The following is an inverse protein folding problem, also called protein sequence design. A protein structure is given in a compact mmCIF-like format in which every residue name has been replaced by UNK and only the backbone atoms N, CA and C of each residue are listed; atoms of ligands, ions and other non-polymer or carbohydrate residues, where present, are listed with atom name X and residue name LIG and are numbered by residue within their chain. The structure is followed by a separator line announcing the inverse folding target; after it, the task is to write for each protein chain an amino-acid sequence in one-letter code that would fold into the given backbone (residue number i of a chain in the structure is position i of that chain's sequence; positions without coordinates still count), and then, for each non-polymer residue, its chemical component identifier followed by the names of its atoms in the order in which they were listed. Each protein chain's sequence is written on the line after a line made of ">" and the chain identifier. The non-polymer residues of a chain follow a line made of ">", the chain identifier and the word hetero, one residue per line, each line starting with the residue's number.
data_IF_606093592783
#
_entry.id   IF_606093592783
#
_cell.length_a   1.000
_cell.length_b   1.000
_cell.length_c   1.000
_cell.angle_alpha   90.00
_cell.angle_beta   90.00
_cell.angle_gamma   90.00
#
_symmetry.space_group_name_H-M   'P 1'
#
loop_
_entity.id
_entity.type
_entity.pdbx_description
1 polymer ?
#
# COMPACT_ATOMS: atom_id res chain seq x y z
N UNK A 1 -31.19 -49.09 19.26
CA UNK A 1 -30.09 -48.05 19.66
C UNK A 1 -29.30 -48.08 18.39
N UNK A 2 -28.63 -46.98 18.30
CA UNK A 2 -28.48 -46.49 16.94
C UNK A 2 -27.14 -46.46 16.52
N UNK A 3 -26.37 -47.60 16.30
CA UNK A 3 -25.60 -48.14 15.91
C UNK A 3 -24.75 -47.36 14.82
N UNK A 4 -25.56 -46.48 13.84
CA UNK A 4 -24.63 -45.47 13.12
C UNK A 4 -24.21 -44.16 13.47
N UNK A 5 -24.88 -44.26 14.83
CA UNK A 5 -24.14 -42.96 15.63
C UNK A 5 -23.05 -43.09 16.59
N UNK A 6 -22.85 -44.00 16.84
CA UNK A 6 -21.98 -44.57 17.79
C UNK A 6 -20.63 -44.62 17.16
N UNK A 7 -20.87 -44.74 15.80
CA UNK A 7 -19.73 -45.51 14.90
C UNK A 7 -19.38 -43.98 14.36
N UNK A 8 -20.18 -43.09 13.88
CA UNK A 8 -19.61 -42.05 13.69
C UNK A 8 -18.98 -41.04 14.44
N UNK A 9 -19.13 -41.26 16.00
CA UNK A 9 -18.76 -40.51 17.54
C UNK A 9 -17.67 -41.23 17.58
N UNK A 10 -17.28 -42.30 17.15
CA UNK A 10 -16.19 -43.02 17.53
C UNK A 10 -15.54 -42.73 16.67
N UNK A 11 -15.98 -42.36 15.35
CA UNK A 11 -14.74 -42.14 14.06
C UNK A 11 -14.44 -40.66 14.44
N UNK A 12 -15.15 -40.13 14.98
CA UNK A 12 -14.94 -38.58 15.27
C UNK A 12 -13.89 -38.22 15.91
N UNK A 13 -14.31 -39.12 17.38
CA UNK A 13 -13.49 -39.48 18.49
C UNK A 13 -11.79 -39.90 18.21
N UNK A 14 -11.59 -40.97 17.48
CA UNK A 14 -9.91 -41.74 17.06
C UNK A 14 -9.62 -40.78 16.22
N UNK A 15 -9.98 -39.79 15.14
CA UNK A 15 -9.84 -38.96 14.64
C UNK A 15 -9.49 -37.90 15.59
N UNK A 16 -10.21 -36.82 15.98
CA UNK A 16 -9.40 -36.05 16.94
C UNK A 16 -8.35 -36.37 18.07
N UNK A 17 -8.12 -37.40 18.68
CA UNK A 17 -6.78 -38.00 18.98
C UNK A 17 -5.77 -38.04 18.05
N UNK A 18 -5.76 -38.52 17.13
CA UNK A 18 -5.41 -38.45 16.04
C UNK A 18 -4.71 -37.31 15.70
N UNK A 19 -5.80 -35.77 15.37
CA UNK A 19 -5.15 -34.58 15.57
C UNK A 19 -4.35 -33.58 16.69
N UNK A 20 -5.05 -34.17 17.77
CA UNK A 20 -4.04 -33.65 18.99
C UNK A 20 -2.65 -34.55 18.93
N UNK A 21 -2.76 -35.92 18.59
CA UNK A 21 -1.14 -36.25 18.67
C UNK A 21 -0.38 -35.36 17.80
N UNK A 22 -1.00 -35.64 16.57
CA UNK A 22 -0.24 -35.04 15.65
C UNK A 22 0.21 -33.09 16.28
N UNK A 23 -0.45 -32.54 16.67
CA UNK A 23 -0.52 -31.09 17.05
C UNK A 23 0.77 -31.25 17.98
N UNK A 24 0.83 -31.84 19.18
CA UNK A 24 1.28 -32.13 20.59
C UNK A 24 3.23 -32.72 20.29
N UNK A 25 3.16 -33.77 18.85
CA UNK A 25 4.42 -33.89 18.54
C UNK A 25 5.07 -32.94 17.66
N UNK A 26 4.32 -32.19 17.14
CA UNK A 26 5.08 -30.74 16.42
C UNK A 26 5.09 -29.85 16.85
N UNK A 27 4.60 -29.91 18.68
CA UNK A 27 4.86 -28.94 19.36
C UNK A 27 5.95 -29.26 20.13
N UNK A 28 6.62 -30.57 20.72
CA UNK A 28 7.44 -31.05 21.36
C UNK A 28 9.17 -30.77 20.09
N UNK A 29 8.75 -30.70 18.84
CA UNK A 29 9.58 -30.07 17.85
C UNK A 29 9.92 -29.26 17.59
N UNK A 30 9.00 -27.99 17.76
CA UNK A 30 9.35 -26.36 17.16
C UNK A 30 9.84 -25.71 18.49
N UNK A 31 9.85 -24.30 18.69
CA UNK A 31 10.17 -23.67 19.14
C UNK A 31 8.67 -22.91 19.06
N UNK A 32 8.62 -22.84 20.57
CA UNK A 32 7.50 -21.64 20.94
C UNK A 32 8.08 -20.38 21.36
N UNK A 33 7.41 -19.52 20.99
CA UNK A 33 7.14 -18.10 21.33
C UNK A 33 5.86 -17.21 21.92
N UNK A 34 6.42 -16.64 23.23
CA UNK A 34 5.15 -15.64 23.45
C UNK A 34 4.75 -14.63 22.72
N UNK A 35 3.41 -13.91 22.75
CA UNK A 35 3.45 -12.78 22.41
C UNK A 35 3.89 -11.40 23.04
N UNK A 36 4.62 -11.66 23.98
CA UNK A 36 5.40 -10.56 24.83
C UNK A 36 6.65 -10.43 24.44
N UNK A 37 7.42 -11.88 24.00
CA UNK A 37 8.65 -12.27 23.88
C UNK A 37 8.90 -11.64 22.49
N UNK A 38 7.11 -11.45 21.18
CA UNK A 38 7.57 -11.16 20.06
C UNK A 38 7.59 -9.68 19.98
N UNK A 39 6.33 -8.77 20.98
CA UNK A 39 6.45 -7.38 21.02
C UNK A 39 7.87 -7.05 21.21
N UNK A 40 8.47 -7.49 22.58
CA UNK A 40 9.58 -6.93 23.26
C UNK A 40 10.69 -6.86 21.98
N UNK A 41 10.59 -8.10 21.17
CA UNK A 41 11.81 -7.79 20.12
C UNK A 41 11.14 -7.19 18.33
N UNK A 42 9.90 -6.70 18.84
CA UNK A 42 9.21 -5.87 17.38
C UNK A 42 9.71 -4.58 17.25
N UNK A 43 11.40 -4.66 17.11
CA UNK A 43 12.22 -3.82 16.72
C UNK A 43 11.95 -3.31 15.45
N UNK A 44 12.04 -2.22 14.96
CA UNK A 44 12.00 -2.22 13.16
C UNK A 44 13.76 -2.54 12.76
N UNK A 45 14.82 -2.50 13.47
CA UNK A 45 16.31 -3.16 13.28
C UNK A 45 15.97 -4.73 13.62
N UNK A 46 15.47 -5.45 14.38
CA UNK A 46 15.43 -6.83 15.07
C UNK A 46 15.89 -8.10 13.86
N UNK A 47 16.22 -7.84 13.18
CA UNK A 47 16.66 -9.20 12.02
C UNK A 47 15.99 -10.26 12.07
N UNK A 48 14.62 -10.48 12.33
CA UNK A 48 13.62 -11.36 12.31
C UNK A 48 12.65 -11.02 11.16
N UNK A 49 11.96 -12.18 10.49
CA UNK A 49 10.62 -12.31 9.59
C UNK A 49 9.47 -12.49 10.07
N UNK A 50 8.51 -11.72 10.77
CA UNK A 50 6.94 -12.18 10.59
C UNK A 50 6.72 -12.99 9.63
N UNK A 51 5.58 -13.90 9.83
CA UNK A 51 4.82 -14.77 8.86
C UNK A 51 3.53 -14.79 9.40
N UNK A 52 2.58 -14.09 8.47
CA UNK A 52 1.31 -14.59 9.08
C UNK A 52 0.43 -15.64 7.74
N UNK A 53 0.37 -17.08 8.22
CA UNK A 53 -0.51 -18.15 7.82
C UNK A 53 -1.78 -18.20 7.85
N UNK A 54 -2.19 -17.44 8.75
CA UNK A 54 -3.83 -16.70 8.05
C UNK A 54 -4.14 -16.61 6.61
N UNK A 55 -5.61 -17.04 6.69
CA UNK A 55 -6.03 -16.57 5.18
C UNK A 55 -6.22 -15.19 5.17
N UNK A 56 -7.01 -14.85 3.48
CA UNK A 56 -6.78 -13.28 3.09
C UNK A 56 -7.48 -12.37 3.89
N UNK A 57 -8.40 -12.94 4.42
CA UNK A 57 -9.86 -12.59 4.78
C UNK A 57 -9.21 -11.93 6.30
N UNK A 58 -8.40 -12.59 6.77
CA UNK A 58 -8.25 -12.48 8.40
C UNK A 58 -7.13 -11.37 8.00
N UNK A 59 -6.13 -11.71 7.23
CA UNK A 59 -5.00 -10.81 6.82
C UNK A 59 -5.70 -8.99 6.90
N UNK A 60 -6.69 -9.19 6.09
CA UNK A 60 -7.52 -7.71 5.80
C UNK A 60 -8.00 -7.15 6.67
N UNK A 61 -8.53 -7.44 7.86
CA UNK A 61 -8.86 -7.60 9.45
C UNK A 61 -8.06 -6.80 10.05
N UNK A 62 -6.98 -7.32 9.40
CA UNK A 62 -5.36 -6.68 10.48
C UNK A 62 -4.44 -7.22 10.38
N UNK A 63 -3.05 -7.38 10.43
CA UNK A 63 -1.60 -8.26 10.56
C UNK A 63 -0.68 -7.33 11.81
N UNK A 64 0.24 -8.22 12.32
CA UNK A 64 1.60 -7.38 12.72
C UNK A 64 2.11 -6.65 11.72
N UNK A 65 2.37 -5.66 11.64
CA UNK A 65 3.58 -4.63 11.69
C UNK A 65 4.17 -4.87 9.89
N UNK A 66 5.10 -5.27 9.64
CA UNK A 66 5.90 -5.63 8.31
C UNK A 66 5.38 -7.21 8.04
N UNK A 67 4.54 -7.56 9.01
CA UNK A 67 4.72 -9.51 8.37
C UNK A 67 4.22 -9.67 7.08
N UNK A 68 4.90 -10.92 6.66
CA UNK A 68 4.87 -11.67 5.40
C UNK A 68 3.46 -12.13 5.57
N UNK A 69 2.72 -12.24 4.39
CA UNK A 69 0.88 -13.12 4.11
C UNK A 69 1.63 -14.66 3.40
N UNK A 70 1.33 -15.64 3.72
CA UNK A 70 2.01 -16.75 3.12
C UNK A 70 0.67 -17.86 3.75
N UNK A 71 -0.43 -17.51 3.11
CA UNK A 71 -1.10 -18.50 4.15
C UNK A 71 -1.02 -20.14 3.98
N UNK A 72 -1.20 -20.76 4.89
CA UNK A 72 -1.13 -22.19 5.41
C UNK A 72 -0.58 -23.29 3.92
N UNK A 73 -1.74 -23.10 3.64
CA UNK A 73 -2.01 -23.91 2.36
C UNK A 73 -1.41 -24.00 1.10
N UNK A 74 -0.53 -22.64 0.76
CA UNK A 74 0.40 -22.87 0.25
C UNK A 74 1.73 -22.47 0.98
N UNK A 75 2.35 -22.97 1.32
CA UNK A 75 3.81 -23.20 2.62
C UNK A 75 4.79 -24.10 1.74
N UNK A 76 4.27 -24.92 1.23
CA UNK A 76 4.87 -26.05 0.50
C UNK A 76 5.62 -25.34 -0.44
N UNK A 77 3.86 -25.23 -1.56
CA UNK A 77 4.49 -24.35 -2.88
C UNK A 77 5.24 -22.99 -3.16
N UNK A 78 5.10 -21.94 -1.77
CA UNK A 78 5.66 -21.05 -2.22
C UNK A 78 6.94 -20.22 -1.22
N UNK A 79 7.28 -21.27 -0.39
CA UNK A 79 7.92 -20.77 0.79
C UNK A 79 9.60 -20.33 0.65
N UNK A 80 10.05 -21.07 -0.40
CA UNK A 80 11.24 -20.86 -0.95
C UNK A 80 11.55 -19.56 -1.64
N UNK A 81 10.40 -19.05 -2.72
CA UNK A 81 10.59 -18.30 -3.36
C UNK A 81 10.19 -16.74 -2.47
N UNK A 82 9.40 -17.01 -1.10
CA UNK A 82 8.70 -15.77 -0.57
C UNK A 82 9.58 -15.73 1.00
N UNK A 83 10.19 -16.86 1.26
CA UNK A 83 11.11 -16.17 2.14
C UNK A 83 12.49 -16.62 1.52
N UNK A 84 13.36 -15.74 0.90
CA UNK A 84 14.48 -16.12 0.51
C UNK A 84 15.42 -15.90 1.34
N UNK A 85 15.63 -15.73 2.60
CA UNK A 85 16.86 -16.20 3.74
C UNK A 85 16.28 -17.21 4.57
N UNK A 86 16.79 -18.62 3.96
CA UNK A 86 16.41 -19.61 4.94
C UNK A 86 16.96 -19.51 6.81
N UNK A 87 17.90 -18.58 6.96
CA UNK A 87 18.75 -18.66 8.13
C UNK A 87 18.26 -17.48 8.54
N UNK A 88 17.82 -16.54 8.46
CA UNK A 88 16.81 -15.56 9.16
C UNK A 88 15.85 -16.27 9.75
N UNK A 89 15.87 -15.65 11.58
CA UNK A 89 14.67 -16.07 11.89
C UNK A 89 13.57 -15.51 11.80
N UNK A 90 12.52 -16.50 11.55
CA UNK A 90 11.34 -16.61 10.98
C UNK A 90 9.94 -16.65 12.68
N UNK A 91 9.32 -15.70 13.04
CA UNK A 91 8.39 -16.03 13.96
C UNK A 91 6.95 -16.08 13.13
N UNK A 92 6.25 -17.78 13.02
CA UNK A 92 5.19 -17.85 12.11
C UNK A 92 3.77 -17.48 13.47
N UNK A 93 2.71 -17.03 12.73
CA UNK A 93 1.38 -17.04 13.53
C UNK A 93 0.82 -17.24 12.85
N UNK A 94 -0.72 -17.26 13.55
CA UNK A 94 -1.97 -17.77 12.93
C UNK A 94 -2.89 -16.75 13.88
N UNK A 95 -4.35 -17.44 14.06
CA UNK A 95 -5.15 -16.61 14.61
C UNK A 95 -5.32 -16.94 16.20
N UNK A 96 -4.82 -18.20 16.72
CA UNK A 96 -4.52 -19.07 18.13
C UNK A 96 -3.49 -19.75 18.31
N UNK A 97 -2.56 -20.14 17.22
CA UNK A 97 -1.34 -20.65 17.53
C UNK A 97 -1.59 -22.16 17.01
N UNK A 98 -2.47 -22.66 16.65
CA UNK A 98 -2.34 -24.06 16.28
C UNK A 98 -1.89 -24.50 14.68
N UNK A 99 -2.36 -23.08 13.64
CA UNK A 99 -2.12 -23.27 12.13
C UNK A 99 -0.56 -22.85 12.13
N UNK A 100 -0.18 -22.05 12.99
CA UNK A 100 0.87 -21.89 13.10
C UNK A 100 2.39 -22.70 14.20
N UNK A 101 2.03 -23.27 14.36
CA UNK A 101 1.98 -24.61 14.95
C UNK A 101 2.78 -25.92 13.98
N UNK A 102 1.90 -26.11 13.18
CA UNK A 102 2.11 -26.85 12.26
C UNK A 102 2.59 -26.48 11.02
N UNK A 103 2.76 -25.50 10.65
CA UNK A 103 3.26 -24.38 9.33
C UNK A 103 4.75 -24.54 10.00
N UNK A 104 5.26 -24.12 11.23
CA UNK A 104 6.48 -23.78 11.73
C UNK A 104 7.15 -25.39 11.60
N UNK A 105 6.72 -26.24 11.85
CA UNK A 105 7.04 -27.72 11.70
C UNK A 105 7.72 -27.91 10.21
N UNK A 106 6.19 -27.49 9.11
CA UNK A 106 6.75 -27.78 7.57
C UNK A 106 8.24 -27.10 7.34
N UNK A 107 7.87 -25.77 7.85
CA UNK A 107 8.97 -24.84 7.41
C UNK A 107 10.31 -25.45 8.12
N UNK A 108 10.65 -26.10 9.06
CA UNK A 108 11.73 -27.09 9.47
C UNK A 108 12.18 -28.30 8.56
N UNK A 109 11.46 -29.09 8.13
CA UNK A 109 11.46 -29.98 7.33
C UNK A 109 11.73 -29.37 6.00
N UNK A 110 11.57 -27.99 5.48
CA UNK A 110 12.12 -27.48 4.22
C UNK A 110 12.86 -27.31 4.27
N UNK A 111 13.76 -27.04 5.40
CA UNK A 111 15.01 -27.02 5.68
C UNK A 111 15.31 -24.91 6.49
N UNK A 112 14.57 -24.63 6.32
CA UNK A 112 14.74 -23.21 7.62
C UNK A 112 15.01 -23.58 9.25
N UNK A 113 15.60 -23.67 9.47
CA UNK A 113 16.16 -24.12 10.90
C UNK A 113 16.11 -22.80 11.73
N UNK A 114 15.57 -21.80 11.80
CA UNK A 114 15.65 -21.04 12.70
C UNK A 114 13.91 -20.22 12.67
N UNK A 115 12.87 -21.14 12.72
CA UNK A 115 11.45 -21.14 13.09
C UNK A 115 10.54 -21.45 14.31
N UNK A 116 10.03 -20.10 14.55
CA UNK A 116 9.21 -20.26 15.89
C UNK A 116 7.87 -19.77 15.86
N UNK A 117 6.95 -20.69 16.53
CA UNK A 117 5.58 -20.78 16.61
C UNK A 117 5.31 -19.61 17.76
N UNK A 118 4.24 -18.73 17.18
CA UNK A 118 4.09 -18.02 18.21
C UNK A 118 2.63 -17.99 18.67
N UNK A 119 2.34 -18.26 20.04
CA UNK A 119 1.67 -19.07 21.26
C UNK A 119 0.90 -18.03 21.31
N UNK A 120 -0.65 -18.26 21.21
CA UNK A 120 -1.81 -17.36 20.97
C UNK A 120 -2.03 -16.49 20.18
N UNK A 121 -1.51 -16.79 18.59
CA UNK A 121 -1.52 -15.92 17.40
C UNK A 121 -1.80 -14.57 17.64
N UNK A 122 -2.48 -14.01 16.50
CA UNK A 122 -3.06 -12.65 16.45
C UNK A 122 -4.25 -12.39 17.59
N UNK A 123 -5.14 -13.29 18.25
CA UNK A 123 -5.99 -13.21 18.82
C UNK A 123 -5.36 -12.59 20.14
N UNK A 124 -4.19 -13.46 20.97
CA UNK A 124 -3.92 -12.90 21.86
C UNK A 124 -3.31 -11.30 22.08
N UNK A 125 -2.85 -11.44 20.68
CA UNK A 125 -2.21 -10.16 20.20
C UNK A 125 -2.77 -8.72 20.57
N UNK A 126 -3.78 -9.25 19.60
CA UNK A 126 -5.19 -8.08 19.80
C UNK A 126 -5.29 -7.94 21.15
N UNK A 127 -6.02 -9.05 21.79
CA UNK A 127 -6.76 -8.89 23.30
C UNK A 127 -5.50 -8.46 24.45
N UNK A 128 -4.12 -8.28 24.14
CA UNK A 128 -3.13 -7.77 24.75
C UNK A 128 -3.00 -6.22 24.41
N UNK A 129 -4.31 -5.83 23.81
CA UNK A 129 -4.24 -4.16 22.93
C UNK A 129 -2.98 -3.98 22.25
N UNK A 130 -2.37 -4.52 21.54
CA UNK A 130 -0.87 -4.12 21.41
C UNK A 130 -1.08 -3.65 19.89
N UNK A 131 -0.43 -2.95 19.24
CA UNK A 131 -0.35 -2.35 17.99
C UNK A 131 -0.66 -3.57 16.64
N UNK A 132 -1.50 -3.30 15.72
CA UNK A 132 -1.82 -3.98 14.95
C UNK A 132 -1.95 -3.23 13.32
N UNK A 133 -1.69 -3.48 11.85
CA UNK A 133 -1.69 -2.41 10.64
C UNK A 133 -3.15 -3.48 10.46
N UNK A 134 -4.17 -2.15 10.08
CA UNK A 134 -5.43 -2.77 8.65
C UNK A 134 -4.48 -2.44 7.37
N UNK A 135 -4.78 -3.24 6.31
CA UNK A 135 -3.98 -2.99 5.06
C UNK A 135 -5.36 -2.09 4.68
N UNK A 136 -4.70 -0.05 4.21
CA UNK A 136 -5.05 0.35 3.79
C UNK A 136 -5.97 -0.23 2.63
N UNK A 137 -7.25 0.06 1.67
CA UNK A 137 -7.77 -0.11 0.89
C UNK A 137 -8.35 0.93 0.16
N UNK A 138 -8.77 0.79 -1.38
CA UNK A 138 -9.33 2.06 -2.19
C UNK A 138 -10.73 1.95 -1.47
N UNK A 139 -11.35 3.37 -1.43
CA UNK A 139 -12.50 3.49 -0.93
C UNK A 139 -13.56 2.61 -1.90
N UNK A 140 -14.68 2.19 -1.07
CA UNK A 140 -15.68 1.13 -2.33
C UNK A 140 -15.90 2.45 -3.80
N UNK A 141 -16.49 3.66 -3.25
CA UNK A 141 -16.54 4.49 -4.36
C UNK A 141 -15.47 4.43 -5.19
N UNK A 142 -14.56 4.32 -4.85
CA UNK A 142 -13.27 4.48 -5.67
C UNK A 142 -13.19 3.43 -6.89
N UNK A 143 -13.46 2.23 -6.22
CA UNK A 143 -13.31 1.00 -6.59
C UNK A 143 -13.54 0.79 -8.19
N UNK A 144 -14.79 1.52 -8.00
CA UNK A 144 -15.47 1.59 -9.52
C UNK A 144 -14.52 2.14 -10.53
N UNK A 145 -14.18 3.91 -10.14
CA UNK A 145 -13.15 4.58 -10.71
C UNK A 145 -12.14 3.92 -11.31
N UNK A 146 -11.38 3.53 -10.32
CA UNK A 146 -9.69 3.32 -10.65
C UNK A 146 -10.31 1.66 -11.16
N UNK A 147 -11.20 0.59 -11.46
CA UNK A 147 -11.52 -0.69 -11.58
C UNK A 147 -10.03 -0.60 -12.66
N UNK A 148 -9.76 -0.18 -13.74
CA UNK A 148 -8.75 -0.54 -14.85
C UNK A 148 -7.37 -0.51 -14.58
N UNK A 149 -7.23 0.44 -13.29
CA UNK A 149 -5.95 0.72 -13.14
C UNK A 149 -6.09 -0.88 -11.65
N UNK A 150 -6.74 -1.07 -11.34
CA UNK A 150 -6.29 -2.11 -10.13
C UNK A 150 -5.91 -3.30 -11.02
N UNK A 151 -6.09 -3.87 -12.23
CA UNK A 151 -6.23 -4.68 -13.19
C UNK A 151 -5.19 -4.77 -13.25
N UNK A 152 -4.40 -3.49 -13.52
CA UNK A 152 -2.42 -3.37 -14.09
C UNK A 152 -1.94 -4.36 -13.08
N UNK A 153 -1.16 -5.09 -13.11
CA UNK A 153 -0.15 -6.23 -12.39
C UNK A 153 0.82 -4.89 -11.89
N UNK A 154 1.46 -4.03 -12.67
CA UNK A 154 2.43 -3.19 -12.37
C UNK A 154 1.43 -2.00 -11.03
N UNK A 155 0.47 -1.07 -11.26
CA UNK A 155 -0.27 -0.91 -10.32
C UNK A 155 -1.29 -1.35 -9.05
N UNK A 156 -2.06 -2.47 -9.68
CA UNK A 156 -2.61 -3.05 -8.61
C UNK A 156 -3.39 -2.23 -7.80
N UNK A 157 -3.74 -2.53 -6.35
CA UNK A 157 -4.55 -1.33 -4.97
C UNK A 157 -2.98 -0.97 -4.81
N UNK A 158 -1.73 -1.74 -4.57
CA UNK A 158 -0.82 -0.93 -3.69
C UNK A 158 -0.34 0.37 -4.70
N UNK A 159 -0.22 0.22 -6.19
CA UNK A 159 -0.35 1.24 -6.55
C UNK A 159 -1.19 2.38 -6.80
N UNK A 160 -2.52 1.95 -6.60
CA UNK A 160 -3.78 3.31 -6.38
C UNK A 160 -3.25 3.76 -5.42
N UNK A 161 -3.39 3.12 -4.63
CA UNK A 161 -2.93 3.31 -3.33
C UNK A 161 -1.87 5.03 -2.89
N UNK A 162 -0.82 4.53 -3.65
CA UNK A 162 0.45 5.19 -3.78
C UNK A 162 -0.02 6.64 -4.21
N UNK A 163 -0.86 6.48 -5.41
CA UNK A 163 -1.22 7.46 -6.32
C UNK A 163 -1.89 8.41 -5.73
N UNK A 164 -3.33 8.00 -4.83
CA UNK A 164 -3.87 8.83 -3.76
C UNK A 164 -3.26 9.33 -3.03
N UNK A 165 -2.12 8.66 -2.84
CA UNK A 165 -1.35 9.82 -1.65
C UNK A 165 -0.64 10.46 -1.81
N UNK A 166 -0.07 10.66 -3.01
CA UNK A 166 1.01 11.07 -3.81
C UNK A 166 0.96 12.64 -4.20
N UNK A 167 1.72 13.58 -4.27
CA UNK A 167 1.49 15.28 -4.17
C UNK A 167 2.27 15.14 -5.48
N UNK A 168 1.56 15.77 -6.51
CA UNK A 168 2.36 16.00 -7.75
C UNK A 168 2.06 17.95 -7.84
N UNK A 169 3.26 18.46 -7.96
CA UNK A 169 3.49 20.03 -8.60
C UNK A 169 3.39 20.07 -10.26
N UNK A 170 2.46 20.80 -10.88
CA UNK A 170 2.46 20.94 -12.54
C UNK A 170 2.51 22.88 -11.99
N UNK A 171 3.72 22.65 -12.94
CA UNK A 171 4.45 24.23 -13.32
C UNK A 171 3.96 24.12 -14.50
N UNK A 172 2.75 25.28 -14.94
CA UNK A 172 2.28 25.71 -16.27
C UNK A 172 1.21 24.53 -16.57
N UNK A 173 0.06 25.75 -16.62
CA UNK A 173 -1.14 25.24 -16.65
C UNK A 173 -1.60 25.25 -18.62
N UNK A 174 -1.01 25.84 -19.21
CA UNK A 174 -0.45 25.95 -20.68
C UNK A 174 -0.89 24.59 -21.34
N UNK A 175 -0.32 24.47 -22.77
CA UNK A 175 -0.48 23.20 -23.62
C UNK A 175 0.19 22.45 -23.12
N UNK A 176 1.37 22.45 -22.70
CA UNK A 176 2.15 20.67 -21.95
C UNK A 176 1.42 20.01 -20.53
N UNK A 177 1.38 21.61 -20.01
CA UNK A 177 0.97 21.21 -18.34
C UNK A 177 -0.96 20.67 -18.77
N UNK A 178 -1.82 21.22 -19.51
CA UNK A 178 -2.95 20.87 -19.72
C UNK A 178 -3.05 19.51 -19.89
N UNK A 179 -2.40 18.32 -20.58
CA UNK A 179 -3.30 16.95 -21.05
C UNK A 179 -2.49 16.12 -19.88
N UNK A 180 -1.05 16.85 -19.01
CA UNK A 180 -0.33 16.49 -18.00
C UNK A 180 -1.78 16.57 -16.70
N UNK A 181 -1.88 17.57 -16.67
CA UNK A 181 -3.21 17.68 -15.45
C UNK A 181 -4.61 16.78 -15.76
N UNK A 182 -4.96 16.68 -17.23
CA UNK A 182 -6.59 16.02 -17.15
C UNK A 182 -6.10 14.61 -16.74
N UNK A 183 -4.63 14.11 -16.90
CA UNK A 183 -4.30 12.29 -16.78
C UNK A 183 -4.07 12.43 -15.32
N UNK A 184 -2.86 13.41 -14.71
CA UNK A 184 -2.97 13.07 -13.22
C UNK A 184 -3.95 13.01 -12.06
N UNK A 185 -5.20 14.12 -12.75
CA UNK A 185 -5.91 13.97 -12.03
C UNK A 185 -7.11 12.64 -12.08
N UNK A 186 -7.30 12.16 -13.97
CA UNK A 186 -7.84 10.74 -13.91
C UNK A 186 -7.43 10.01 -13.49
N UNK A 187 -5.88 9.67 -13.24
CA UNK A 187 -5.18 8.55 -12.31
C UNK A 187 -5.30 8.59 -10.85
N UNK A 188 -5.93 9.83 -10.88
CA UNK A 188 -6.28 9.80 -8.69
C UNK A 188 -5.17 10.14 -8.32
N UNK A 189 -4.33 11.00 -8.64
CA UNK A 189 -3.24 11.61 -7.80
C UNK A 189 -3.43 12.41 -6.79
N UNK A 190 -3.40 12.31 -5.30
CA UNK A 190 -4.17 12.77 -4.81
C UNK A 190 -4.04 14.43 -4.34
N UNK A 191 -2.97 14.89 -4.51
CA UNK A 191 -3.14 16.26 -4.59
C UNK A 191 -2.02 16.61 -5.64
N UNK A 192 -2.35 17.84 -6.43
CA UNK A 192 -1.87 18.04 -7.39
C UNK A 192 -1.69 19.89 -7.13
N UNK A 193 -0.61 20.39 -6.97
CA UNK A 193 -0.40 21.62 -7.21
C UNK A 193 -0.52 22.23 -8.31
N UNK A 194 -0.88 23.64 -8.85
CA UNK A 194 -0.72 24.24 -9.78
C UNK A 194 -0.48 25.42 -10.10
N UNK A 195 0.82 25.57 -10.87
CA UNK A 195 1.52 27.07 -10.74
C UNK A 195 1.35 27.76 -12.41
N UNK A 196 0.47 28.66 -12.00
CA UNK A 196 0.30 29.40 -13.13
C UNK A 196 0.31 30.99 -13.08
N UNK A 197 0.59 32.09 -14.18
CA UNK A 197 0.49 33.34 -13.56
C UNK A 197 -0.09 34.06 -14.60
N UNK A 198 -0.70 33.48 -15.38
CA UNK A 198 -1.34 33.82 -16.67
C UNK A 198 -2.77 33.37 -16.84
N UNK A 199 -3.96 34.52 -17.36
CA UNK A 199 -5.35 34.50 -17.21
C UNK A 199 -5.44 33.24 -18.50
N UNK A 200 -6.74 32.92 -18.97
CA UNK A 200 -7.16 32.16 -20.06
C UNK A 200 -7.54 33.17 -21.22
N UNK A 201 -6.69 32.56 -21.93
CA UNK A 201 -6.87 33.55 -23.84
C UNK A 201 -7.30 32.67 -24.92
N UNK A 202 -8.16 33.42 -25.44
CA UNK A 202 -9.05 32.47 -26.78
C UNK A 202 -8.16 32.48 -27.88
N UNK A 203 -6.99 32.74 -28.15
CA UNK A 203 -5.97 31.86 -29.14
C UNK A 203 -5.37 30.97 -28.23
N UNK A 204 -5.35 30.59 -27.04
CA UNK A 204 -4.46 29.54 -26.95
C UNK A 204 -5.50 28.48 -26.32
N UNK A 205 -6.81 28.45 -26.70
CA UNK A 205 -8.43 27.33 -26.44
C UNK A 205 -6.95 26.07 -27.42
N UNK A 206 -7.22 26.04 -28.30
CA UNK A 206 -6.76 25.49 -29.64
C UNK A 206 -5.73 23.79 -28.96
N UNK A 207 -4.83 24.39 -28.07
CA UNK A 207 -4.15 23.51 -27.16
C UNK A 207 -4.37 23.32 -25.95
N UNK A 208 -4.67 24.19 -25.21
CA UNK A 208 -4.88 24.29 -23.83
C UNK A 208 -6.55 23.75 -23.28
N UNK A 209 -6.37 22.13 -23.35
CA UNK A 209 -7.76 21.53 -22.95
C UNK A 209 -7.89 21.66 -21.29
N UNK A 210 -7.36 22.79 -20.47
CA UNK A 210 -8.00 22.89 -19.08
C UNK A 210 -8.84 23.47 -19.25
N UNK A 211 -8.86 24.43 -20.06
CA UNK A 211 -9.69 25.90 -20.26
C UNK A 211 -10.69 25.84 -21.53
N UNK A 212 -11.69 26.46 -21.27
CA UNK A 212 -12.99 26.47 -22.00
C UNK A 212 -13.17 28.08 -22.57
N UNK A 213 -14.18 28.59 -23.72
CA UNK A 213 -14.13 29.20 -23.84
C UNK A 213 -15.07 30.41 -22.97
N UNK A 214 -15.79 29.81 -21.84
CA UNK A 214 -16.51 30.48 -21.09
C UNK A 214 -15.55 30.59 -19.93
N UNK A 215 -14.14 30.58 -19.63
CA UNK A 215 -13.30 30.45 -18.78
C UNK A 215 -12.40 31.78 -19.14
N UNK A 216 -12.24 32.33 -20.16
CA UNK A 216 -11.69 33.43 -20.92
C UNK A 216 -11.69 35.02 -19.85
N UNK A 217 -10.35 35.41 -19.80
CA UNK A 217 -9.68 36.58 -19.02
C UNK A 217 -10.01 35.83 -17.31
N UNK A 218 -10.41 34.38 -17.19
CA UNK A 218 -10.07 33.96 -15.58
C UNK A 218 -8.40 33.46 -15.53
N UNK A 219 -7.86 33.49 -13.98
CA UNK A 219 -6.83 32.86 -13.71
C UNK A 219 -6.75 31.48 -14.39
N UNK A 220 -5.57 31.13 -15.32
CA UNK A 220 -5.70 29.94 -15.67
C UNK A 220 -5.43 28.67 -14.83
N UNK A 221 -5.16 28.53 -13.49
CA UNK A 221 -5.08 27.88 -12.34
C UNK A 221 -6.57 28.19 -11.90
N UNK A 222 -7.10 28.74 -11.62
CA UNK A 222 -8.73 28.63 -11.32
C UNK A 222 -9.42 27.79 -12.59
N UNK A 223 -9.53 28.13 -13.30
CA UNK A 223 -10.13 27.46 -14.92
C UNK A 223 -9.43 25.79 -14.72
N UNK A 224 -8.34 25.57 -14.74
CA UNK A 224 -7.55 24.57 -14.59
C UNK A 224 -8.57 23.71 -13.18
N UNK A 225 -8.47 24.45 -11.92
CA UNK A 225 -8.83 23.58 -10.77
C UNK A 225 -10.15 23.12 -11.09
N UNK A 226 -11.31 23.89 -11.70
CA UNK A 226 -12.62 23.57 -11.97
C UNK A 226 -12.67 22.46 -12.68
N UNK A 227 -11.93 22.29 -13.75
CA UNK A 227 -11.58 21.70 -15.25
C UNK A 227 -11.61 20.12 -14.19
N UNK A 228 -10.16 20.24 -13.46
CA UNK A 228 -9.63 18.88 -12.65
C UNK A 228 -10.63 18.27 -11.91
N UNK A 229 -11.60 18.78 -11.19
CA UNK A 229 -11.95 18.68 -10.04
C UNK A 229 -13.14 18.03 -10.62
N UNK A 230 -14.11 18.68 -11.62
CA UNK A 230 -15.14 17.75 -12.76
C UNK A 230 -14.35 16.77 -13.25
N UNK A 231 -13.21 15.95 -13.23
CA UNK A 231 -12.42 14.98 -14.23
C UNK A 231 -12.82 14.17 -12.91
N UNK A 232 -12.28 14.73 -12.10
CA UNK A 232 -11.94 13.77 -10.68
C UNK A 232 -12.42 14.36 -9.40
N UNK A 233 -13.58 14.59 -8.70
CA UNK A 233 -13.74 15.38 -7.03
C UNK A 233 -13.23 14.81 -6.12
N UNK A 234 -12.17 13.38 -6.24
CA UNK A 234 -11.47 12.75 -5.12
C UNK A 234 -9.91 13.69 -5.30
N UNK A 235 -9.90 14.08 -6.25
CA UNK A 235 -8.25 15.29 -6.16
C UNK A 235 -8.25 16.16 -5.54
N UNK A 236 -7.49 16.83 -4.89
CA UNK A 236 -7.19 17.94 -3.94
C UNK A 236 -6.51 18.94 -4.91
N UNK A 237 -7.37 19.85 -5.16
CA UNK A 237 -6.28 20.93 -6.32
C UNK A 237 -5.93 22.30 -5.45
N UNK A 238 -4.30 22.45 -5.05
CA UNK A 238 -3.89 23.61 -4.89
C UNK A 238 -3.48 24.55 -5.34
N UNK A 239 -3.66 26.05 -5.53
CA UNK A 239 -3.78 27.20 -7.15
C UNK A 239 -2.32 27.99 -6.37
N UNK A 240 -1.32 28.03 -7.10
CA UNK A 240 -0.73 29.21 -6.87
C UNK A 240 -0.61 30.31 -7.93
N UNK A 241 -1.46 31.25 -7.96
CA UNK A 241 -1.38 32.36 -8.96
C UNK A 241 0.02 33.40 -9.57
N UNK A 242 0.82 32.57 -9.79
CA UNK A 242 1.91 33.47 -9.19
C UNK A 242 2.95 32.94 -10.04
N UNK A 243 4.00 34.00 -10.01
CA UNK A 243 5.41 33.94 -11.29
C UNK A 243 6.83 33.01 -10.26
N UNK A 244 6.89 31.50 -10.58
CA UNK A 244 8.12 30.97 -10.20
C UNK A 244 9.33 31.66 -9.94
N UNK A 245 9.65 32.19 -8.86
CA UNK A 245 11.60 32.64 -8.96
C UNK A 245 12.16 31.96 -8.25
N UNK A 246 13.19 32.44 -7.54
CA UNK A 246 14.11 32.31 -6.52
C UNK A 246 13.66 32.29 -5.22
N UNK A 247 12.66 33.06 -4.90
CA UNK A 247 12.20 33.45 -3.63
C UNK A 247 11.31 32.72 -3.14
N UNK A 248 10.40 31.75 -4.40
CA UNK A 248 9.55 30.93 -3.69
C UNK A 248 9.52 29.44 -4.29
N UNK A 249 10.65 29.36 -5.14
CA UNK A 249 10.51 27.85 -5.53
C UNK A 249 10.68 26.84 -4.48
N UNK A 250 11.58 26.83 -3.65
CA UNK A 250 11.58 25.87 -2.78
C UNK A 250 11.08 25.99 -1.89
N UNK A 251 10.59 26.90 -1.71
CA UNK A 251 8.95 26.63 -0.30
C UNK A 251 8.07 26.26 -0.95
N UNK A 252 7.33 26.22 -2.71
CA UNK A 252 6.64 25.46 -3.02
C UNK A 252 6.95 23.86 -3.03
N UNK A 253 8.09 23.47 -4.01
CA UNK A 253 8.92 22.54 -4.50
C UNK A 253 8.85 21.01 -3.23
N UNK A 254 9.37 21.40 -2.13
CA UNK A 254 9.18 21.12 -1.07
C UNK A 254 8.41 20.13 -0.81
N UNK A 255 7.06 20.41 -0.57
CA UNK A 255 6.15 19.67 -0.58
C UNK A 255 5.31 19.10 -1.39
N UNK A 256 5.70 18.61 -2.38
CA UNK A 256 5.09 17.69 -3.38
C UNK A 256 6.33 16.52 -3.58
N UNK A 257 6.27 15.18 -3.57
CA UNK A 257 6.43 14.25 -4.33
C UNK A 257 7.26 14.00 -5.88
N UNK A 258 7.26 15.01 -7.13
CA UNK A 258 7.03 15.36 -7.95
C UNK A 258 6.59 15.96 -8.62
N UNK A 259 7.60 16.27 -9.48
CA UNK A 259 7.79 18.14 -10.29
C UNK A 259 7.36 17.66 -11.70
N UNK A 260 6.25 18.08 -11.96
CA UNK A 260 6.30 17.85 -13.80
C UNK A 260 5.82 19.45 -14.64
N UNK A 261 7.12 19.92 -15.18
CA UNK A 261 7.57 20.88 -16.04
C UNK A 261 6.50 21.24 -17.07
N UNK A 262 5.19 21.12 -17.13
CA UNK A 262 4.78 22.17 -18.50
C UNK A 262 4.84 23.50 -19.18
N UNK A 263 5.94 23.98 -17.99
CA UNK A 263 6.30 25.66 -19.25
C UNK A 263 7.32 25.27 -20.24
N UNK A 264 6.85 26.11 -20.85
CA UNK A 264 6.92 26.16 -22.30
C UNK A 264 8.34 27.32 -22.15
N UNK A 265 8.83 28.13 -21.25
CA UNK A 265 9.98 29.05 -21.03
C UNK A 265 10.63 28.19 -20.24
N UNK A 266 12.16 28.49 -21.13
CA UNK A 266 13.23 27.79 -20.50
C UNK A 266 14.05 28.43 -19.06
N UNK A 267 14.09 29.70 -18.76
CA UNK A 267 14.48 29.98 -17.75
C UNK A 267 13.49 29.37 -16.40
N UNK A 268 12.43 29.79 -16.24
CA UNK A 268 11.42 28.37 -15.68
C UNK A 268 11.89 27.19 -15.57
N UNK A 269 12.28 25.99 -16.65
CA UNK A 269 12.81 24.68 -16.87
C UNK A 269 13.77 24.92 -16.05
N UNK A 270 15.16 25.54 -16.83
CA UNK A 270 16.11 25.31 -15.63
C UNK A 270 15.96 25.43 -13.93
N UNK A 271 15.37 26.75 -13.86
CA UNK A 271 14.90 26.87 -12.16
C UNK A 271 14.47 25.85 -11.42
N UNK A 272 13.40 25.26 -12.23
CA UNK A 272 12.31 24.25 -11.69
C UNK A 272 13.56 22.81 -11.94
N UNK A 273 14.51 22.68 -12.75
CA UNK A 273 15.21 21.44 -12.62
C UNK A 273 16.29 21.79 -11.32
N UNK A 274 17.16 23.11 -11.25
CA UNK A 274 17.69 23.33 -10.41
C UNK A 274 17.70 23.16 -8.88
N UNK A 275 16.20 23.39 -8.84
CA UNK A 275 15.18 23.55 -7.40
C UNK A 275 15.33 21.56 -6.70
N UNK A 276 14.42 20.95 -8.07
CA UNK A 276 14.04 19.66 -7.84
C UNK A 276 15.51 18.85 -7.51
N UNK A 277 16.93 19.57 -8.14
CA UNK A 277 18.16 18.35 -7.90
C UNK A 277 18.38 19.07 -6.39
N UNK A 278 18.03 20.27 -6.16
CA UNK A 278 18.64 20.60 -4.66
C UNK A 278 17.58 19.87 -3.62
N UNK A 279 16.18 19.55 -3.62
CA UNK A 279 15.46 19.20 -3.01
C UNK A 279 15.24 17.76 -3.27
N UNK A 280 15.94 17.31 -3.95
CA UNK A 280 15.92 15.61 -4.52
C UNK A 280 14.79 15.40 -4.96
N UNK A 281 14.32 15.66 -5.56
CA UNK A 281 12.43 15.92 -6.23
C UNK A 281 13.02 14.98 -7.42
N UNK A 282 11.82 14.02 -7.37
CA UNK A 282 12.05 13.05 -9.50
C UNK A 282 11.59 14.41 -10.21
#
# INVERSE_FOLDING_TARGET
>A
MNFSAFLGLKITLDHMSDFKELLNQAKKQIKEVSVQEVRDKLNPDNGFTLLDVREGDEWEQGHLGKAISLPRGFLELKADKTLTDKNQPIVVYCAGGVRSALAAKTLQDLGYPNVYSMRGGFTEWKNNGLPFVIPEKVGKDQMARYSRHLRIPEVGEKGQLKLLRSRVLLVGAGGLGSPAGVYLAASGVGTIGLVDYDVVDESNLQRQILHWTSSVGIPKVDSARRTLFEVNPDVKVRTYPLHLDASNILEIIQDYDVIVSGSDNFTTAYMVNDAAVLLKKP
#
